data_IF_092173081295
#
_entry.id   IF_092173081295
#
_cell.length_a   1.000
_cell.length_b   1.000
_cell.length_c   1.000
_cell.angle_alpha   90.00
_cell.angle_beta   90.00
_cell.angle_gamma   90.00
#
_symmetry.space_group_name_H-M   'P 1'
#
loop_
_entity.id
_entity.type
_entity.pdbx_description
1 polymer ?
#
# COMPACT_ATOMS: atom_id res chain seq x y z
N UNK A 1 87.98 -3.70 36.79
CA UNK A 1 86.57 -3.12 37.23
C UNK A 1 86.30 -1.87 35.53
N UNK A 2 87.16 -1.44 34.99
CA UNK A 2 87.14 -0.62 33.94
C UNK A 2 86.36 -1.56 32.81
N UNK A 3 86.44 -2.71 32.49
CA UNK A 3 85.11 -3.34 31.61
C UNK A 3 83.93 -3.02 31.47
N UNK A 4 84.13 -4.07 33.17
CA UNK A 4 82.39 -3.68 33.40
C UNK A 4 81.78 -2.79 33.39
N UNK A 5 81.98 -1.25 33.93
CA UNK A 5 81.63 0.39 33.88
C UNK A 5 81.12 0.30 32.40
N UNK A 6 82.63 0.00 31.02
CA UNK A 6 82.22 0.13 29.65
C UNK A 6 81.08 -0.72 28.98
N UNK A 7 81.20 -1.64 29.74
CA UNK A 7 79.40 -2.70 28.95
C UNK A 7 78.80 -2.38 29.41
N UNK A 8 77.97 -1.78 30.63
CA UNK A 8 77.12 -1.31 31.61
C UNK A 8 76.56 -0.10 30.67
N UNK A 9 77.72 0.58 30.43
CA UNK A 9 76.96 2.00 29.41
C UNK A 9 77.10 1.91 28.21
N UNK A 10 77.18 1.05 27.36
CA UNK A 10 76.71 0.47 26.31
C UNK A 10 75.54 -0.41 25.62
N UNK A 11 75.36 -1.20 27.31
CA UNK A 11 73.46 -1.40 27.04
C UNK A 11 72.95 -0.66 27.48
N UNK A 12 73.15 0.48 28.36
CA UNK A 12 72.31 1.37 28.45
C UNK A 12 72.03 2.24 27.41
N UNK A 13 72.88 3.07 26.18
CA UNK A 13 72.88 3.40 25.51
C UNK A 13 72.00 2.73 24.07
N UNK A 14 72.37 1.64 24.74
CA UNK A 14 71.49 0.92 23.35
C UNK A 14 70.31 0.35 23.80
N UNK A 15 69.59 0.41 25.18
CA UNK A 15 68.18 0.49 25.61
C UNK A 15 67.37 1.50 25.56
N UNK A 16 68.50 2.62 25.32
CA UNK A 16 67.67 3.95 24.93
C UNK A 16 67.16 4.30 23.85
N UNK A 17 68.35 3.65 22.55
CA UNK A 17 67.78 4.23 21.71
C UNK A 17 66.54 3.23 21.25
N UNK A 18 66.37 2.05 21.57
CA UNK A 18 65.40 0.89 21.38
C UNK A 18 63.86 1.40 22.23
N UNK A 19 63.97 2.16 23.02
CA UNK A 19 63.03 2.74 23.81
C UNK A 19 62.56 3.93 23.21
N UNK A 20 63.53 4.99 22.64
CA UNK A 20 63.08 5.81 21.61
C UNK A 20 62.32 5.53 20.02
N UNK A 21 63.29 4.57 19.62
CA UNK A 21 62.37 3.84 18.35
C UNK A 21 60.87 3.33 18.85
N UNK A 22 60.94 2.82 19.96
CA UNK A 22 59.71 2.18 20.27
C UNK A 22 58.59 3.52 20.67
N UNK A 23 58.86 4.30 20.84
CA UNK A 23 57.86 5.51 21.63
C UNK A 23 57.81 6.15 19.81
N UNK A 24 58.73 6.40 18.76
CA UNK A 24 58.63 7.35 17.68
C UNK A 24 57.90 6.31 17.06
N UNK A 25 57.99 5.03 16.74
CA UNK A 25 56.58 3.92 16.31
C UNK A 25 55.60 4.37 16.98
N UNK A 26 55.09 4.01 18.57
CA UNK A 26 53.92 4.09 19.26
C UNK A 26 53.11 5.43 18.65
N UNK A 27 53.94 6.73 18.64
CA UNK A 27 53.79 7.88 17.90
C UNK A 27 52.43 7.95 16.60
N UNK A 28 53.76 7.13 15.66
CA UNK A 28 53.43 6.87 14.56
C UNK A 28 52.69 6.62 14.33
N UNK A 29 51.63 5.39 15.09
CA UNK A 29 50.72 4.19 15.31
C UNK A 29 49.24 4.80 15.26
N UNK A 30 49.43 5.83 16.84
CA UNK A 30 48.64 6.97 16.94
C UNK A 30 48.18 7.79 15.97
N UNK A 31 49.32 8.36 15.39
CA UNK A 31 48.65 9.25 14.15
C UNK A 31 47.80 8.46 13.23
N UNK A 32 48.80 7.11 12.88
CA UNK A 32 47.52 6.48 11.72
C UNK A 32 46.27 6.50 11.87
N UNK A 33 46.39 5.75 13.06
CA UNK A 33 44.82 5.30 13.96
C UNK A 33 44.09 6.33 13.63
N UNK A 34 44.60 7.91 14.31
CA UNK A 34 43.74 8.92 14.62
C UNK A 34 43.31 9.05 12.88
N UNK A 35 44.43 9.27 12.04
CA UNK A 35 43.80 9.18 10.96
C UNK A 35 42.75 8.49 9.81
N UNK A 36 42.97 7.50 10.75
CA UNK A 36 42.29 6.02 9.93
C UNK A 36 40.51 6.27 10.81
N UNK A 37 40.26 7.04 12.01
CA UNK A 37 39.45 7.23 12.76
C UNK A 37 38.74 8.24 11.94
N UNK A 38 39.74 9.62 11.35
CA UNK A 38 38.95 10.57 10.70
C UNK A 38 38.39 10.18 9.27
N UNK A 39 39.14 9.26 8.75
CA UNK A 39 38.54 8.76 7.56
C UNK A 39 36.81 8.35 7.42
N UNK A 40 37.01 7.06 8.77
CA UNK A 40 35.99 6.12 8.73
C UNK A 40 34.90 6.99 9.08
N UNK A 41 34.86 8.29 9.86
CA UNK A 41 33.95 9.07 10.40
C UNK A 41 33.43 9.93 8.69
N UNK A 42 34.30 10.44 8.13
CA UNK A 42 33.98 10.95 7.31
C UNK A 42 32.89 9.63 6.04
N UNK A 43 33.87 8.63 5.62
CA UNK A 43 32.99 7.78 5.07
C UNK A 43 31.13 7.64 5.50
N UNK A 44 31.54 7.66 7.13
CA UNK A 44 29.85 7.01 7.49
C UNK A 44 29.21 8.39 7.50
N UNK A 45 29.96 9.28 7.18
CA UNK A 45 28.80 10.82 7.11
C UNK A 45 28.33 11.02 5.69
N UNK A 46 29.31 10.45 4.63
CA UNK A 46 29.10 10.37 3.10
C UNK A 46 27.52 9.25 3.33
N UNK A 47 27.91 7.86 3.89
CA UNK A 47 27.27 6.84 3.43
C UNK A 47 26.00 7.48 4.37
N UNK A 48 25.73 8.04 5.33
CA UNK A 48 24.21 8.36 6.02
C UNK A 48 23.70 9.85 5.15
N UNK A 49 24.43 10.31 4.21
CA UNK A 49 23.73 11.37 3.66
C UNK A 49 23.27 10.95 2.32
N UNK A 50 23.99 9.92 1.36
CA UNK A 50 23.90 8.97 0.49
C UNK A 50 22.39 8.42 0.61
N UNK A 51 22.04 7.87 1.89
CA UNK A 51 21.38 6.68 2.00
C UNK A 51 19.73 7.95 2.63
N UNK A 52 20.23 9.21 3.00
CA UNK A 52 19.14 10.36 3.41
C UNK A 52 18.54 10.52 2.34
N UNK A 53 19.67 10.85 1.07
CA UNK A 53 18.58 11.44 -0.35
C UNK A 53 17.96 10.39 -0.84
N UNK A 54 18.36 8.86 -1.07
CA UNK A 54 18.23 7.94 -1.36
C UNK A 54 16.76 7.26 -1.15
N UNK A 55 15.98 7.69 0.08
CA UNK A 55 15.02 7.72 0.78
C UNK A 55 13.87 8.87 0.32
N UNK A 56 14.62 9.71 0.75
CA UNK A 56 13.84 11.00 0.33
C UNK A 56 13.17 10.70 -1.31
N UNK A 57 13.97 10.39 -2.09
CA UNK A 57 13.81 10.28 -3.53
C UNK A 57 12.69 9.07 -3.70
N UNK A 58 13.17 8.29 -3.65
CA UNK A 58 12.63 6.92 -3.36
C UNK A 58 10.87 7.39 -3.16
N UNK A 59 10.92 8.07 -1.43
CA UNK A 59 9.60 8.56 -1.23
C UNK A 59 8.74 9.34 -2.31
N UNK A 60 9.29 10.39 -3.14
CA UNK A 60 8.70 11.14 -3.75
C UNK A 60 8.24 10.39 -5.27
N UNK A 61 9.32 9.19 -5.35
CA UNK A 61 8.49 8.42 -6.71
C UNK A 61 7.71 7.95 -6.44
N UNK A 62 7.34 7.13 -4.91
CA UNK A 62 6.04 6.58 -4.38
C UNK A 62 5.11 7.48 -4.31
N UNK A 63 5.32 8.78 -4.13
CA UNK A 63 4.40 9.31 -3.79
C UNK A 63 3.80 10.05 -5.50
N UNK A 64 4.37 9.89 -6.37
CA UNK A 64 4.10 10.47 -7.82
C UNK A 64 3.46 9.10 -8.21
N UNK A 65 3.75 8.29 -8.53
CA UNK A 65 3.35 6.37 -8.94
C UNK A 65 1.94 6.48 -7.63
N UNK A 66 1.57 6.60 -6.62
CA UNK A 66 0.23 6.53 -6.22
C UNK A 66 -0.90 8.13 -6.88
N UNK A 67 -0.08 8.73 -6.52
CA UNK A 67 -0.74 9.95 -7.66
C UNK A 67 -1.29 9.85 -8.96
N UNK A 68 -0.48 8.72 -10.09
CA UNK A 68 -1.00 8.66 -11.23
C UNK A 68 -1.97 7.31 -11.14
N UNK A 69 -1.75 6.67 -9.93
CA UNK A 69 -2.54 5.09 -10.33
C UNK A 69 -3.97 6.01 -10.14
N UNK A 70 -3.90 7.00 -9.06
CA UNK A 70 -5.82 7.61 -8.37
C UNK A 70 -6.04 8.43 -10.45
N UNK A 71 -5.42 9.16 -10.32
CA UNK A 71 -5.86 9.70 -11.60
C UNK A 71 -6.50 8.55 -12.61
N UNK A 72 -5.57 7.81 -13.01
CA UNK A 72 -6.02 6.77 -13.71
C UNK A 72 -7.51 6.27 -13.35
N UNK A 73 -7.55 5.54 -11.87
CA UNK A 73 -8.77 4.85 -11.24
C UNK A 73 -9.74 6.09 -11.53
N UNK A 74 -9.87 6.91 -11.45
CA UNK A 74 -10.85 8.32 -11.89
C UNK A 74 -11.28 8.82 -12.79
N UNK A 75 -10.35 8.63 -14.06
CA UNK A 75 -10.38 8.50 -15.33
C UNK A 75 -11.52 7.28 -15.50
N UNK A 76 -10.80 6.07 -15.41
CA UNK A 76 -11.86 4.83 -15.36
C UNK A 76 -13.15 5.26 -14.86
N UNK A 77 -13.31 5.34 -13.93
CA UNK A 77 -14.35 5.84 -12.99
C UNK A 77 -15.63 6.48 -13.63
N UNK A 78 -15.29 7.76 -14.03
CA UNK A 78 -15.62 8.48 -15.41
C UNK A 78 -16.14 8.25 -16.39
N UNK A 79 -15.52 7.13 -16.73
CA UNK A 79 -16.27 7.17 -18.07
C UNK A 79 -17.04 5.46 -18.13
N UNK A 80 -16.78 4.80 -16.70
CA UNK A 80 -17.77 3.87 -16.62
C UNK A 80 -18.91 4.59 -16.02
N UNK A 81 -19.06 5.71 -15.34
CA UNK A 81 -20.11 6.22 -14.94
C UNK A 81 -20.94 6.87 -15.86
N UNK A 82 -20.62 7.37 -16.98
CA UNK A 82 -21.16 7.57 -17.95
C UNK A 82 -22.07 6.66 -19.02
N UNK A 83 -21.33 5.65 -18.81
CA UNK A 83 -22.11 4.19 -19.52
C UNK A 83 -23.16 3.99 -18.74
N UNK A 84 -23.12 4.00 -17.68
CA UNK A 84 -24.38 4.04 -16.86
C UNK A 84 -25.72 5.27 -16.86
N UNK A 85 -25.20 6.30 -17.41
CA UNK A 85 -26.18 7.68 -17.24
C UNK A 85 -26.86 7.30 -18.17
N UNK A 86 -25.84 7.48 -19.59
CA UNK A 86 -26.88 6.97 -20.78
C UNK A 86 -27.64 6.20 -21.54
N UNK A 87 -27.65 5.27 -20.09
CA UNK A 87 -28.87 4.22 -20.23
C UNK A 87 -28.00 2.97 -21.25
N UNK A 88 -26.92 3.02 -21.64
CA UNK A 88 -26.70 2.05 -22.34
C UNK A 88 -26.02 1.11 -21.76
N UNK A 89 -26.15 0.94 -20.64
CA UNK A 89 -25.36 -0.37 -19.95
C UNK A 89 -26.37 -1.39 -19.81
N UNK A 90 -26.32 -2.30 -20.93
CA UNK A 90 -26.47 -3.76 -21.06
C UNK A 90 -25.61 -4.68 -20.78
N UNK A 91 -26.24 -5.12 -19.66
CA UNK A 91 -25.61 -6.37 -18.98
C UNK A 91 -25.15 -7.35 -20.27
N UNK A 92 -24.30 -7.97 -20.33
CA UNK A 92 -23.92 -9.23 -21.03
C UNK A 92 -24.60 -10.29 -20.53
N UNK A 93 -25.92 -11.01 -21.55
CA UNK A 93 -26.81 -11.89 -21.77
C UNK A 93 -28.09 -10.96 -21.99
N UNK A 94 -28.58 -9.96 -22.44
CA UNK A 94 -29.57 -9.05 -22.85
C UNK A 94 -30.59 -9.05 -21.42
N UNK A 95 -29.98 -9.23 -20.45
CA UNK A 95 -30.88 -8.36 -19.20
C UNK A 95 -30.66 -6.95 -19.27
N UNK A 96 -31.34 -5.74 -18.63
CA UNK A 96 -31.60 -4.47 -18.70
C UNK A 96 -31.12 -4.46 -17.33
N UNK A 97 -29.91 -3.55 -16.67
CA UNK A 97 -29.44 -3.27 -15.61
C UNK A 97 -30.48 -2.39 -14.91
N UNK A 98 -31.11 -2.61 -13.88
CA UNK A 98 -32.18 -2.02 -12.65
C UNK A 98 -31.91 -0.54 -13.25
N UNK A 99 -32.66 0.14 -12.97
CA UNK A 99 -32.42 1.79 -12.72
C UNK A 99 -31.76 2.05 -11.28
N UNK A 100 -32.63 0.78 -10.37
CA UNK A 100 -32.01 1.07 -9.08
C UNK A 100 -30.01 0.85 -9.01
N UNK A 101 -29.80 -0.28 -9.52
CA UNK A 101 -28.68 -0.56 -9.61
C UNK A 101 -27.70 0.01 -10.41
N UNK A 102 -28.23 0.98 -11.47
CA UNK A 102 -27.78 1.90 -12.18
C UNK A 102 -27.15 3.10 -11.30
N UNK A 103 -28.30 3.51 -10.49
CA UNK A 103 -27.95 4.56 -9.48
C UNK A 103 -26.99 4.53 -8.03
N UNK A 104 -27.19 2.99 -7.67
CA UNK A 104 -25.76 2.32 -6.77
C UNK A 104 -24.65 2.43 -7.35
N UNK A 105 -24.43 1.52 -8.47
CA UNK A 105 -23.06 1.96 -9.17
C UNK A 105 -22.69 3.07 -9.25
N UNK A 106 -23.27 4.29 -10.15
CA UNK A 106 -23.32 5.52 -10.11
C UNK A 106 -22.82 6.12 -9.22
N UNK A 107 -23.31 5.79 -7.58
CA UNK A 107 -22.41 6.72 -6.95
C UNK A 107 -21.13 5.81 -6.15
N UNK A 108 -21.34 4.84 -6.28
CA UNK A 108 -20.00 3.92 -5.97
C UNK A 108 -18.46 4.60 -6.90
N UNK A 109 -18.99 4.68 -8.16
CA UNK A 109 -17.56 5.33 -8.82
C UNK A 109 -17.50 7.06 -8.82
N UNK A 110 -18.73 7.23 -8.22
CA UNK A 110 -18.49 8.67 -7.55
C UNK A 110 -17.36 8.75 -6.44
N UNK A 111 -17.32 7.94 -5.82
CA UNK A 111 -16.47 7.89 -4.30
C UNK A 111 -14.83 7.17 -4.83
N UNK A 112 -14.53 7.12 -6.07
CA UNK A 112 -13.21 6.22 -6.39
C UNK A 112 -12.18 7.18 -6.41
N UNK A 113 -11.41 6.82 -5.31
CA UNK A 113 -10.27 7.54 -5.00
C UNK A 113 -10.27 8.63 -3.24
N UNK A 114 -11.50 8.06 -2.80
CA UNK A 114 -12.07 8.28 -1.20
C UNK A 114 -11.23 7.80 -1.06
N UNK A 115 -10.57 8.32 0.68
CA UNK A 115 -9.85 7.15 1.67
C UNK A 115 -10.83 6.24 2.44
N UNK A 116 -9.44 5.02 2.65
CA UNK A 116 -10.63 4.32 3.39
C UNK A 116 -10.29 4.08 4.95
N UNK A 117 -11.49 3.75 5.47
CA UNK A 117 -11.00 3.55 7.32
C UNK A 117 -12.19 2.66 7.61
N UNK A 118 -11.74 1.34 8.24
CA UNK A 118 -12.23 0.70 9.26
C UNK A 118 -13.26 1.01 10.12
N UNK A 119 -13.07 2.25 10.54
CA UNK A 119 -13.94 2.56 11.16
C UNK A 119 -14.71 4.22 10.94
N UNK A 120 -14.48 4.06 9.29
CA UNK A 120 -15.28 5.44 8.67
C UNK A 120 -16.80 5.47 9.01
N UNK A 121 -16.38 7.42 8.60
CA UNK A 121 -17.65 7.94 9.20
C UNK A 121 -18.00 8.66 7.55
N UNK A 122 -18.67 8.15 6.73
CA UNK A 122 -18.95 8.83 5.56
C UNK A 122 -19.73 10.02 5.89
N UNK A 123 -19.51 10.75 4.81
CA UNK A 123 -19.16 11.08 3.70
C UNK A 123 -17.31 10.64 3.37
N UNK A 124 -17.10 11.26 4.27
CA UNK A 124 -15.08 11.52 4.41
C UNK A 124 -14.56 10.08 4.67
N UNK A 125 -14.75 9.51 4.12
CA UNK A 125 -14.05 7.83 4.34
C UNK A 125 -15.11 6.73 4.33
N UNK A 126 -14.66 5.74 3.65
CA UNK A 126 -14.85 5.01 3.23
C UNK A 126 -14.78 3.60 4.12
N UNK A 127 -15.65 2.19 4.87
CA UNK A 127 -15.37 0.81 5.00
C UNK A 127 -16.39 0.19 3.69
N UNK A 128 -15.64 -1.10 3.08
CA UNK A 128 -16.28 -1.32 2.31
C UNK A 128 -17.48 -2.12 2.37
N UNK A 129 -18.31 -1.67 3.55
CA UNK A 129 -20.28 -2.11 3.72
C UNK A 129 -20.67 -0.75 3.72
N UNK A 130 -20.07 -0.40 4.67
CA UNK A 130 -20.84 1.26 4.35
C UNK A 130 -20.97 1.80 2.71
N UNK A 131 -19.79 1.58 2.18
CA UNK A 131 -20.01 2.29 1.13
C UNK A 131 -21.33 1.40 0.32
N UNK A 132 -20.95 0.00 0.18
CA UNK A 132 -21.81 -0.78 -0.43
C UNK A 132 -23.49 -0.54 0.44
N UNK A 133 -23.53 0.13 1.44
CA UNK A 133 -24.72 0.73 1.68
C UNK A 133 -25.21 2.20 1.48
N UNK A 134 -24.08 3.06 1.85
CA UNK A 134 -24.55 4.16 0.78
C UNK A 134 -25.03 4.22 -0.51
N UNK A 135 -23.97 3.36 -1.68
CA UNK A 135 -24.68 3.58 -2.68
C UNK A 135 -25.98 2.86 -3.10
N UNK A 136 -26.45 1.64 -1.97
CA UNK A 136 -27.91 1.36 -2.25
C UNK A 136 -28.76 2.01 -1.93
N UNK A 137 -28.46 2.94 -0.83
CA UNK A 137 -29.27 3.83 -0.51
C UNK A 137 -29.66 5.28 -1.39
N UNK A 138 -28.89 5.48 -2.42
CA UNK A 138 -29.43 6.40 -3.20
C UNK A 138 -30.39 5.50 -4.40
N UNK A 139 -30.24 4.68 -4.28
CA UNK A 139 -31.45 3.74 -5.17
C UNK A 139 -33.22 3.46 -4.44
N UNK A 140 -32.83 3.75 -3.07
CA UNK A 140 -33.82 3.79 -2.06
C UNK A 140 -33.97 2.08 -1.35
N UNK A 141 -33.02 1.74 -1.00
CA UNK A 141 -32.79 0.60 -1.00
C UNK A 141 -31.99 0.43 0.22
N UNK A 142 -32.22 -0.34 1.65
CA UNK A 142 -31.24 -0.22 2.68
C UNK A 142 -30.54 -1.05 2.98
N UNK A 143 -29.51 -1.31 2.89
CA UNK A 143 -28.48 -2.16 3.53
C UNK A 143 -27.55 -2.05 4.70
N UNK A 144 -27.59 -3.00 5.76
CA UNK A 144 -27.06 -2.75 6.84
C UNK A 144 -25.35 -2.39 6.70
N UNK A 145 -24.54 -2.26 7.81
CA UNK A 145 -23.46 -1.18 7.50
C UNK A 145 -22.47 -2.53 7.30
N UNK A 146 -22.65 -3.59 7.64
CA UNK A 146 -21.67 -4.76 8.52
C UNK A 146 -21.82 -6.52 6.94
N UNK A 147 -20.57 -6.31 6.41
CA UNK A 147 -20.32 -7.10 5.06
C UNK A 147 -20.79 -8.56 5.44
N UNK A 148 -21.10 -9.08 6.63
CA UNK A 148 -21.54 -10.86 6.72
C UNK A 148 -23.28 -10.11 7.05
N UNK A 149 -24.04 -9.27 7.25
CA UNK A 149 -25.37 -9.05 7.37
C UNK A 149 -25.33 -8.84 5.99
N UNK A 150 -24.90 -8.01 5.03
CA UNK A 150 -25.52 -7.95 3.18
C UNK A 150 -25.14 -8.81 2.98
N UNK A 151 -24.24 -9.71 3.24
CA UNK A 151 -24.64 -11.47 2.33
C UNK A 151 -26.07 -11.73 2.43
N UNK A 152 -26.76 -11.87 3.91
CA UNK A 152 -28.06 -12.87 4.23
C UNK A 152 -28.96 -11.90 3.39
N UNK A 153 -28.68 -10.55 3.43
CA UNK A 153 -29.79 -9.40 2.71
C UNK A 153 -29.55 -9.93 1.14
N UNK A 154 -28.96 -10.45 0.26
CA UNK A 154 -29.22 -11.02 -1.15
C UNK A 154 -29.34 -12.43 -1.87
N UNK A 155 -29.65 -12.05 -2.56
CA UNK A 155 -30.23 -12.97 -3.27
C UNK A 155 -28.97 -13.66 -4.09
N UNK A 156 -28.47 -14.80 -4.25
CA UNK A 156 -27.72 -15.71 -4.27
C UNK A 156 -27.40 -15.77 -6.18
N UNK A 157 -26.61 -15.55 -6.74
CA UNK A 157 -26.48 -15.29 -8.02
C UNK A 157 -25.23 -16.11 -8.37
N UNK A 158 -24.96 -17.13 -9.52
CA UNK A 158 -24.07 -17.66 -10.25
C UNK A 158 -23.35 -16.57 -11.26
N UNK A 159 -21.66 -16.78 -10.98
CA UNK A 159 -21.05 -15.57 -11.99
C UNK A 159 -21.28 -15.63 -13.10
N UNK A 160 -21.44 -16.26 -13.90
CA UNK A 160 -22.52 -16.74 -15.22
C UNK A 160 -23.39 -15.59 -15.34
N UNK A 161 -24.29 -15.25 -14.32
CA UNK A 161 -25.35 -14.54 -14.84
C UNK A 161 -25.40 -13.33 -13.68
N UNK A 162 -23.77 -12.36 -13.57
CA UNK A 162 -23.30 -11.70 -12.41
C UNK A 162 -24.24 -10.29 -13.07
N UNK A 163 -24.34 -9.41 -12.41
CA UNK A 163 -24.98 -8.03 -13.26
C UNK A 163 -24.05 -6.55 -12.51
N UNK A 164 -23.86 -5.73 -13.42
CA UNK A 164 -23.89 -4.43 -12.50
C UNK A 164 -24.89 -4.04 -11.13
N UNK A 165 -24.20 -3.92 -10.40
CA UNK A 165 -24.78 -3.50 -9.16
C UNK A 165 -24.78 -4.68 -7.80
N UNK A 166 -24.77 -6.05 -8.60
CA UNK A 166 -24.66 -7.46 -7.74
C UNK A 166 -23.22 -6.95 -6.72
N UNK A 167 -23.46 -7.57 -5.37
CA UNK A 167 -22.62 -7.23 -4.43
C UNK A 167 -21.67 -8.52 -4.59
N UNK A 168 -20.53 -8.49 -4.55
CA UNK A 168 -19.26 -8.97 -3.97
C UNK A 168 -18.71 -9.63 -2.93
N UNK A 169 -18.61 -10.87 -2.91
CA UNK A 169 -17.78 -10.67 -1.48
C UNK A 169 -17.40 -11.68 -1.72
N UNK A 170 -16.10 -12.07 -0.50
CA UNK A 170 -15.24 -12.32 -0.27
C UNK A 170 -15.13 -13.02 1.50
N UNK A 171 -14.04 -13.74 1.45
CA UNK A 171 -13.59 -14.26 2.72
C UNK A 171 -14.27 -15.24 3.22
N UNK A 172 -14.49 -16.05 2.42
CA UNK A 172 -15.21 -17.54 2.98
C UNK A 172 -17.28 -17.31 3.50
N UNK A 173 -17.44 -18.21 4.47
CA UNK A 173 -18.56 -17.91 5.74
C UNK A 173 -18.42 -16.79 6.31
N UNK A 174 -17.67 -16.06 6.95
CA UNK A 174 -17.58 -15.28 7.62
C UNK A 174 -16.80 -13.77 6.62
N UNK A 175 -17.90 -13.85 6.12
CA UNK A 175 -17.55 -12.18 4.87
C UNK A 175 -16.94 -11.40 5.09
N UNK A 176 -15.74 -11.02 5.15
CA UNK A 176 -14.83 -9.76 5.54
C UNK A 176 -14.96 -8.42 4.61
N UNK A 177 -15.32 -8.69 3.15
CA UNK A 177 -15.00 -7.88 2.32
C UNK A 177 -16.37 -7.97 1.58
N UNK A 178 -16.88 -6.68 1.13
CA UNK A 178 -17.60 -6.71 -0.17
C UNK A 178 -17.46 -5.18 -0.89
N UNK A 179 -17.86 -6.30 -2.11
CA UNK A 179 -17.71 -4.62 -3.14
C UNK A 179 -18.78 -4.55 -4.58
N UNK A 180 -19.30 -3.61 -4.84
CA UNK A 180 -19.90 -3.68 -5.65
C UNK A 180 -19.68 -4.17 -7.38
N UNK A 181 -20.31 -5.06 -8.15
CA UNK A 181 -19.75 -5.28 -9.53
C UNK A 181 -20.09 -4.60 -10.06
N UNK A 182 -19.51 -3.46 -11.26
CA UNK A 182 -19.51 -2.48 -12.29
C UNK A 182 -19.57 -3.26 -13.65
N UNK A 183 -19.54 -4.55 -13.97
CA UNK A 183 -19.27 -4.50 -15.28
C UNK A 183 -18.28 -5.48 -15.77
N UNK A 184 -17.74 -5.92 -16.91
CA UNK A 184 -16.48 -5.64 -17.51
C UNK A 184 -15.49 -6.89 -16.65
N UNK A 185 -16.12 -7.42 -15.54
CA UNK A 185 -15.04 -8.12 -14.82
C UNK A 185 -14.63 -7.64 -13.60
N UNK A 186 -15.50 -6.35 -13.84
CA UNK A 186 -15.05 -5.05 -12.43
C UNK A 186 -15.43 -4.94 -11.50
N UNK A 187 -14.75 -4.81 -10.40
CA UNK A 187 -15.96 -4.15 -8.77
C UNK A 187 -15.14 -2.82 -9.03
N UNK A 188 -16.10 -1.99 -7.75
CA UNK A 188 -15.48 -0.56 -6.58
C UNK A 188 -15.89 -1.55 -5.77
N UNK A 189 -14.65 -1.05 -4.90
CA UNK A 189 -14.37 -1.26 -3.14
C UNK A 189 -13.59 -0.59 -2.04
N UNK A 190 -13.95 0.02 -1.34
CA UNK A 190 -12.88 0.23 -0.30
C UNK A 190 -11.97 -0.86 0.51
N UNK A 191 -11.03 -0.52 -0.32
CA UNK A 191 -9.90 -1.83 -0.22
C UNK A 191 -9.26 -2.00 1.23
N UNK A 192 -8.74 -0.49 1.53
CA UNK A 192 -7.37 -0.83 2.52
C UNK A 192 -7.13 1.07 2.64
N UNK A 193 -5.90 0.90 3.76
CA UNK A 193 -6.15 1.97 3.86
C UNK A 193 -4.57 2.97 2.86
N UNK A 194 -4.26 2.07 1.82
CA UNK A 194 -3.30 2.86 1.27
C UNK A 194 -4.17 2.88 0.03
N UNK A 195 -4.56 2.14 -0.93
CA UNK A 195 -5.42 1.98 -1.75
C UNK A 195 -6.91 3.11 -2.25
N UNK A 196 -7.26 3.39 -1.14
CA UNK A 196 -8.29 3.70 -0.65
C UNK A 196 -9.27 3.11 -1.59
N UNK A 197 -10.71 3.62 -1.89
CA UNK A 197 -11.72 3.14 -2.94
C UNK A 197 -11.46 3.35 -4.26
N UNK A 198 -11.61 1.87 -4.94
CA UNK A 198 -10.63 1.85 -6.41
C UNK A 198 -12.01 0.80 -7.29
N UNK A 199 -10.98 0.78 -8.63
CA UNK A 199 -11.92 0.13 -9.59
C UNK A 199 -10.76 -1.23 -9.58
N UNK A 200 -10.93 -2.01 -9.48
CA UNK A 200 -10.25 -3.35 -9.71
C UNK A 200 -11.21 -5.07 -10.20
N UNK A 201 -10.27 -5.58 -10.84
CA UNK A 201 -10.92 -6.89 -10.97
C UNK A 201 -11.57 -7.62 -9.89
N UNK A 202 -12.83 -7.94 -9.92
CA UNK A 202 -13.26 -8.97 -8.86
C UNK A 202 -12.97 -10.30 -8.76
N UNK A 203 -12.22 -10.94 -10.13
CA UNK A 203 -11.66 -12.27 -9.32
C UNK A 203 -10.28 -12.14 -9.90
N UNK A 204 -9.48 -11.36 -10.34
CA UNK A 204 -7.89 -10.66 -10.15
C UNK A 204 -6.92 -11.74 -9.10
N UNK A 205 -5.63 -12.00 -9.37
CA UNK A 205 -5.10 -12.83 -8.47
C UNK A 205 -5.41 -12.97 -7.28
N UNK A 206 -5.16 -11.62 -6.09
CA UNK A 206 -5.74 -11.58 -5.08
C UNK A 206 -7.31 -12.16 -4.53
N UNK A 207 -8.03 -11.25 -5.31
CA UNK A 207 -9.28 -10.92 -4.84
C UNK A 207 -10.21 -12.77 -5.71
N UNK A 208 -9.83 -13.68 -6.68
CA UNK A 208 -9.80 -14.65 -6.80
C UNK A 208 -9.69 -15.76 -5.90
N UNK A 209 -8.76 -15.76 -5.35
CA UNK A 209 -8.19 -16.85 -4.06
C UNK A 209 -9.34 -16.51 -3.20
N UNK A 210 -9.51 -15.17 -2.59
CA UNK A 210 -10.76 -15.32 -1.48
C UNK A 210 -12.04 -15.20 -2.01
N UNK A 211 -13.03 -15.34 -3.19
CA UNK A 211 -13.96 -14.97 -3.51
C UNK A 211 -15.05 -16.22 -2.81
N UNK A 212 -15.53 -15.72 -2.34
CA UNK A 212 -17.13 -16.33 -2.23
C UNK A 212 -18.33 -16.63 -2.51
N UNK A 213 -18.78 -15.42 -3.13
CA UNK A 213 -19.93 -15.20 -3.93
C UNK A 213 -19.95 -13.85 -4.90
N UNK A 214 -21.14 -13.96 -5.27
CA UNK A 214 -22.57 -13.05 -5.90
C UNK A 214 -23.49 -12.95 -5.13
N UNK A 215 -24.02 -11.54 -4.61
CA UNK A 215 -25.65 -11.64 -3.93
C UNK A 215 -26.13 -10.30 -4.81
N UNK A 216 -27.25 -10.72 -5.38
CA UNK A 216 -28.30 -9.40 -6.30
C UNK A 216 -28.64 -8.87 -5.37
N UNK A 217 -28.70 -7.47 -5.00
CA UNK A 217 -29.81 -6.64 -3.48
C UNK A 217 -31.08 -6.77 -4.54
N UNK A 218 -31.92 -7.39 -3.69
CA UNK A 218 -33.47 -7.30 -3.70
C UNK A 218 -34.19 -6.30 -3.39
N UNK A 219 -35.12 -5.38 -4.44
CA UNK A 219 -35.29 -3.88 -4.36
C UNK A 219 -36.23 -3.16 -5.39
#
# INVERSE_FOLDING_TARGET
MIRQAQTGRLRLAQTEAEAADQEAQAKALEAEMSAAEARVTERLDQAQSVLGNLREEERQRLGRLQAERLEQQREEASQAAETFTSGSATSGGGYSVSSRAQAAVRYALAQVGEPYSFSARPPNSWDCSKLTAAAWAQSGVGLTALSYTQWDQTKRVPVSEIQPGDLVFYFGSDVHHVAIYIGNGKMVSASNPSDGVEITNFLGPWYGERFSGVGRVIG
#
